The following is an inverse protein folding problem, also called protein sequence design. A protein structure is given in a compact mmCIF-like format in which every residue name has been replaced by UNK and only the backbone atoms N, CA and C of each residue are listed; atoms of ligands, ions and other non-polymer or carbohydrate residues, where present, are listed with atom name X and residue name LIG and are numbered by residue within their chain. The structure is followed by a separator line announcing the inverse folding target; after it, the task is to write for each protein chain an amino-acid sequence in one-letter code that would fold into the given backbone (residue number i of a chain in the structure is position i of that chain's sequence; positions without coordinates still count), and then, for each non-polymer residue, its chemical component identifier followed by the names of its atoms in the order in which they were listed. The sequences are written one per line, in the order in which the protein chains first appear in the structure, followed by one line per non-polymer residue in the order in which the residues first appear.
data_IF_623451582682
#
_entry.id   IF_623451582682
#
_cell.length_a   1.000
_cell.length_b   1.000
_cell.length_c   1.000
_cell.angle_alpha   90.00
_cell.angle_beta   90.00
_cell.angle_gamma   90.00
#
_symmetry.space_group_name_H-M   'P 1'
#
loop_
_entity.id
_entity.type
_entity.pdbx_description
1 polymer ?
#
# COMPACT_ATOMS: atom_id res chain seq x y z
N UNK A 1 -7.59 32.94 3.63
CA UNK A 1 -6.88 31.34 3.54
C UNK A 1 -5.48 31.73 2.55
N UNK A 2 -4.48 31.17 2.65
CA UNK A 2 -3.58 31.88 2.08
C UNK A 2 -3.72 31.01 0.30
N UNK A 3 -3.47 32.27 -0.38
CA UNK A 3 -3.61 31.31 -1.85
C UNK A 3 -2.82 30.19 -1.83
N UNK A 4 -2.91 28.97 -2.56
CA UNK A 4 -1.83 27.96 -2.74
C UNK A 4 -2.26 27.69 -4.46
N UNK A 5 -0.97 28.07 -4.64
CA UNK A 5 -0.59 27.62 -6.14
C UNK A 5 -0.74 26.72 -6.83
N UNK A 6 -1.71 26.15 -7.69
CA UNK A 6 -2.36 25.07 -8.55
C UNK A 6 -1.34 23.95 -8.70
N UNK A 7 0.16 24.63 -8.91
CA UNK A 7 1.24 23.44 -9.63
C UNK A 7 2.02 23.28 -8.72
N UNK A 8 2.32 23.84 -8.02
CA UNK A 8 3.39 23.83 -6.44
C UNK A 8 2.53 23.09 -5.10
N UNK A 9 1.47 23.53 -5.11
CA UNK A 9 0.78 22.91 -4.03
C UNK A 9 1.38 24.15 -2.65
N UNK A 10 2.20 25.01 -2.84
CA UNK A 10 2.65 25.34 -1.54
C UNK A 10 1.85 27.07 -2.01
N UNK A 11 2.17 27.82 -0.63
CA UNK A 11 1.81 29.18 -0.47
C UNK A 11 3.03 29.78 -1.08
N UNK A 12 2.97 31.11 -1.47
CA UNK A 12 3.91 32.32 -2.27
C UNK A 12 4.87 32.04 -1.31
N UNK A 13 4.96 32.49 0.32
CA UNK A 13 6.14 32.43 0.92
C UNK A 13 6.55 30.76 1.27
N UNK A 14 6.12 29.56 1.30
CA UNK A 14 6.41 28.69 1.52
C UNK A 14 7.42 28.01 -0.02
N UNK A 15 7.20 28.66 -1.01
CA UNK A 15 7.85 28.88 -2.17
C UNK A 15 8.87 29.33 -2.34
N UNK A 16 9.08 30.99 -1.73
CA UNK A 16 9.82 31.97 -1.36
C UNK A 16 10.92 31.14 -0.82
N UNK A 17 10.31 30.60 0.49
CA UNK A 17 11.86 30.00 0.94
C UNK A 17 12.44 28.36 0.64
N UNK A 18 11.82 28.18 -0.16
CA UNK A 18 12.16 26.94 -0.89
C UNK A 18 13.26 27.48 -2.18
N UNK A 19 13.05 28.19 -2.87
CA UNK A 19 13.56 28.90 -4.08
C UNK A 19 14.91 29.61 -3.08
N UNK A 20 15.00 30.35 -2.23
CA UNK A 20 15.79 30.65 -1.45
C UNK A 20 17.49 29.43 -1.02
N UNK A 21 16.91 28.69 -0.18
CA UNK A 21 17.17 27.37 -0.01
C UNK A 21 18.04 26.84 -0.98
N UNK A 22 17.41 26.80 -2.34
CA UNK A 22 17.85 26.01 -3.66
C UNK A 22 19.03 26.70 -4.23
N UNK A 23 19.05 28.04 -3.74
CA UNK A 23 19.96 29.16 -4.64
C UNK A 23 21.28 28.91 -3.81
N UNK A 24 21.05 28.75 -2.69
CA UNK A 24 22.26 28.62 -1.54
C UNK A 24 22.60 26.80 -1.78
N UNK A 25 21.85 25.95 -2.49
CA UNK A 25 22.54 24.74 -3.00
C UNK A 25 23.50 24.79 -3.80
N UNK A 26 22.70 25.72 -5.04
CA UNK A 26 22.79 25.73 -6.19
C UNK A 26 24.57 26.73 -6.20
N UNK A 27 24.70 27.61 -5.49
CA UNK A 27 26.01 27.93 -5.14
C UNK A 27 27.31 27.18 -4.14
N UNK A 28 26.32 26.19 -3.50
CA UNK A 28 27.55 24.94 -2.71
C UNK A 28 27.28 23.67 -2.76
N UNK A 29 26.97 22.92 -3.64
CA UNK A 29 26.93 21.92 -4.19
C UNK A 29 27.59 21.02 -4.76
N UNK A 30 28.81 21.89 -5.19
CA UNK A 30 29.83 21.14 -6.06
C UNK A 30 31.18 22.15 -4.81
N UNK A 31 31.30 22.36 -3.94
CA UNK A 31 31.80 22.64 -2.59
C UNK A 31 32.18 21.20 -1.52
N UNK A 32 32.80 20.73 -1.58
CA UNK A 32 32.94 19.94 -0.96
C UNK A 32 33.74 19.90 0.58
N UNK A 33 33.74 21.19 0.82
CA UNK A 33 33.90 22.02 2.22
C UNK A 33 32.87 22.56 2.51
N UNK A 34 31.78 22.65 1.87
CA UNK A 34 30.54 23.30 2.49
C UNK A 34 29.58 22.16 2.92
N UNK A 35 28.96 22.61 4.38
CA UNK A 35 27.62 21.91 4.47
C UNK A 35 26.89 21.56 3.92
N UNK A 36 26.06 20.12 3.64
CA UNK A 36 25.21 20.48 2.29
C UNK A 36 23.78 20.83 2.97
N UNK A 37 23.38 21.74 1.59
CA UNK A 37 21.99 22.32 2.07
C UNK A 37 20.72 21.20 1.79
N UNK A 38 19.93 21.75 2.71
CA UNK A 38 18.67 20.95 2.84
C UNK A 38 17.80 21.90 1.96
N UNK A 39 17.16 21.55 0.78
CA UNK A 39 16.63 22.62 0.24
C UNK A 39 15.03 22.31 0.68
N UNK A 40 14.14 21.07 0.70
CA UNK A 40 12.80 20.81 1.07
C UNK A 40 12.50 20.36 2.59
N UNK A 41 11.86 20.79 2.86
CA UNK A 41 11.33 20.45 4.27
C UNK A 41 11.09 19.10 4.50
N UNK A 42 11.70 18.62 5.73
CA UNK A 42 11.84 17.44 6.07
C UNK A 42 10.40 16.72 6.30
N UNK A 43 10.38 15.59 6.13
CA UNK A 43 8.72 14.95 6.54
C UNK A 43 8.88 15.31 8.10
N UNK A 44 7.45 15.32 8.67
CA UNK A 44 7.33 15.70 9.76
C UNK A 44 6.92 14.24 10.35
N UNK A 45 7.33 14.01 11.65
CA UNK A 45 7.19 13.12 12.69
C UNK A 45 5.67 12.40 12.75
N UNK A 46 4.67 13.23 12.49
CA UNK A 46 3.61 13.33 12.71
C UNK A 46 3.12 11.98 11.23
N UNK A 47 3.68 12.59 9.90
CA UNK A 47 3.14 12.09 8.85
C UNK A 47 4.10 10.92 8.99
N UNK A 48 5.16 10.26 9.38
CA UNK A 48 6.26 9.36 9.34
C UNK A 48 4.88 8.04 10.44
N UNK A 49 4.83 8.62 11.30
CA UNK A 49 3.42 7.74 11.87
C UNK A 49 2.34 7.68 11.37
N UNK A 50 1.83 8.62 10.69
CA UNK A 50 0.69 8.08 9.78
C UNK A 50 0.82 7.20 8.65
N UNK A 51 2.08 7.32 8.14
CA UNK A 51 2.64 6.17 6.76
C UNK A 51 2.99 4.74 7.50
N UNK A 52 2.80 4.77 8.93
CA UNK A 52 3.38 3.57 9.40
C UNK A 52 2.20 2.64 9.94
N UNK A 53 0.69 3.28 10.10
CA UNK A 53 -0.31 3.22 10.67
C UNK A 53 -0.99 2.49 9.35
N UNK A 54 -0.83 3.54 7.86
CA UNK A 54 -1.24 2.90 7.05
C UNK A 54 -0.55 2.15 6.69
N UNK A 55 1.01 0.98 6.44
CA UNK A 55 1.63 0.36 6.49
C UNK A 55 0.46 -0.52 6.92
N UNK A 56 0.62 -0.38 8.60
CA UNK A 56 0.13 -2.07 9.39
C UNK A 56 -0.87 -2.21 9.14
N UNK A 57 -1.93 -1.08 9.13
CA UNK A 57 -3.08 -1.35 8.86
C UNK A 57 -3.59 -2.13 6.80
N UNK A 58 -2.36 -1.89 5.72
CA UNK A 58 -2.81 -2.50 5.05
C UNK A 58 -2.12 -3.45 4.74
N UNK A 59 -1.39 -3.98 5.67
CA UNK A 59 -0.96 -5.47 6.01
C UNK A 59 -1.85 -6.42 6.70
N UNK A 60 -2.70 -5.94 7.28
CA UNK A 60 -3.62 -6.50 8.07
C UNK A 60 -4.86 -7.06 6.96
N UNK A 61 -5.05 -6.18 6.54
CA UNK A 61 -6.10 -6.30 5.53
C UNK A 61 -5.94 -7.22 4.04
N UNK A 62 -4.04 -7.27 3.95
CA UNK A 62 -3.89 -7.91 3.21
C UNK A 62 -3.77 -9.46 3.27
N UNK A 63 -3.41 -9.84 4.44
CA UNK A 63 -3.55 -11.16 5.60
C UNK A 63 -5.35 -11.45 5.19
N UNK A 64 -5.99 -10.69 5.62
CA UNK A 64 -7.40 -11.03 5.46
C UNK A 64 -7.80 -11.48 4.51
N UNK A 65 -7.51 -10.47 3.25
CA UNK A 65 -7.78 -11.01 2.26
C UNK A 65 -7.60 -12.53 1.28
N UNK A 66 -6.02 -12.42 2.01
CA UNK A 66 -5.26 -14.03 1.39
C UNK A 66 -6.14 -15.10 2.40
N UNK A 67 -6.36 -15.02 3.49
CA UNK A 67 -7.12 -16.01 4.71
C UNK A 67 -8.39 -15.89 3.27
N UNK A 68 -9.48 -15.23 3.22
CA UNK A 68 -10.18 -15.02 2.64
C UNK A 68 -10.39 -15.91 1.38
N UNK A 69 -9.68 -15.76 0.37
CA UNK A 69 -9.62 -16.12 -0.33
C UNK A 69 -8.91 -17.75 -0.50
N UNK A 70 -8.20 -18.11 0.47
CA UNK A 70 -7.88 -19.27 0.86
C UNK A 70 -9.23 -20.53 1.19
N UNK A 71 -9.91 -19.44 2.27
CA UNK A 71 -11.57 -20.53 2.75
C UNK A 71 -11.88 -20.10 1.52
N UNK A 72 -12.46 -19.62 0.39
CA UNK A 72 -13.28 -19.83 -0.25
C UNK A 72 -12.88 -21.16 -1.49
N UNK A 73 -11.19 -21.02 -1.65
CA UNK A 73 -10.53 -22.35 -2.43
C UNK A 73 -10.58 -23.25 -1.82
N UNK A 74 -10.76 -23.63 -0.49
CA UNK A 74 -11.39 -24.96 0.70
C UNK A 74 -12.58 -25.56 0.55
N UNK A 75 -13.73 -23.80 0.65
CA UNK A 75 -15.03 -24.51 0.30
C UNK A 75 -15.32 -25.31 -1.16
N UNK A 76 -14.52 -24.59 -2.06
CA UNK A 76 -15.06 -24.96 -3.79
C UNK A 76 -14.79 -26.57 -3.35
N UNK A 77 -12.95 -26.86 -2.61
CA UNK A 77 -12.97 -28.43 -3.29
C UNK A 77 -13.50 -28.94 -2.67
N UNK A 78 -14.23 -28.72 -1.13
CA UNK A 78 -15.35 -29.78 -0.39
C UNK A 78 -16.61 -29.97 -1.09
N UNK A 79 -17.29 -28.91 -1.87
CA UNK A 79 -17.85 -28.74 -2.42
C UNK A 79 -17.80 -30.09 -3.89
N UNK A 80 -16.72 -29.99 -4.61
CA UNK A 80 -16.36 -30.82 -5.48
C UNK A 80 -16.16 -32.34 -5.03
N UNK A 81 -15.18 -32.63 -3.78
CA UNK A 81 -15.12 -34.10 -3.49
C UNK A 81 -16.25 -34.65 -2.86
N UNK A 82 -17.53 -33.45 -2.38
CA UNK A 82 -19.31 -33.92 -1.97
C UNK A 82 -19.82 -35.11 -3.38
N UNK A 83 -19.54 -33.79 -4.14
CA UNK A 83 -20.02 -34.30 -5.02
C UNK A 83 -19.45 -35.21 -6.11
N UNK A 84 -18.32 -35.61 -6.17
CA UNK A 84 -17.79 -36.78 -6.57
C UNK A 84 -18.06 -37.84 -5.96
N UNK A 85 -17.98 -38.13 -4.64
CA UNK A 85 -18.53 -38.82 -3.67
C UNK A 85 -20.04 -39.24 -3.48
N UNK A 86 -21.05 -38.10 -3.53
CA UNK A 86 -22.49 -39.13 -4.33
C UNK A 86 -22.62 -39.61 -5.53
N UNK A 87 -21.85 -38.82 -6.51
CA UNK A 87 -21.97 -39.28 -7.69
C UNK A 87 -21.26 -40.59 -8.17
N UNK A 88 -20.46 -41.13 -7.21
CA UNK A 88 -19.90 -42.34 -6.45
C UNK A 88 -20.79 -43.63 -6.21
N UNK A 89 -21.17 -42.94 -4.94
CA UNK A 89 -22.35 -43.98 -4.59
C UNK A 89 -23.61 -44.03 -5.19
N UNK A 90 -23.88 -43.04 -6.20
CA UNK A 90 -25.16 -43.47 -7.01
C UNK A 90 -25.00 -44.55 -7.73
N UNK A 91 -24.08 -44.45 -8.06
CA UNK A 91 -23.53 -45.20 -9.51
C UNK A 91 -23.01 -46.86 -9.05
N UNK A 92 -22.80 -47.03 -7.65
CA UNK A 92 -22.73 -47.95 -7.01
C UNK A 92 -23.87 -48.94 -6.23
N UNK A 93 -24.56 -48.38 -6.18
CA UNK A 93 -26.16 -48.57 -5.41
C UNK A 93 -26.96 -49.16 -6.72
N UNK A 94 -26.88 -48.73 -8.00
CA UNK A 94 -28.16 -48.95 -9.19
C UNK A 94 -27.00 -50.08 -9.45
N UNK A 95 -25.83 -50.32 -9.39
CA UNK A 95 -25.07 -51.67 -10.00
C UNK A 95 -25.29 -53.25 -8.77
N UNK A 96 -26.07 -52.91 -7.90
CA UNK A 96 -26.24 -53.87 -6.55
C UNK A 96 -27.66 -54.43 -6.87
N UNK A 97 -28.54 -53.35 -7.49
CA UNK A 97 -30.10 -53.37 -7.97
C UNK A 97 -30.00 -54.02 -9.31
N UNK A 98 -29.48 -54.87 -10.10
CA UNK A 98 -29.00 -55.55 -10.92
C UNK A 98 -28.87 -56.82 -10.88
#
# INVERSE_FOLDING_TARGET
MAEVDKYTGLTKERFDLVMERYRIFQSTCDDVTKTPTVVFDRITQKSLDELALIREVSQDLQRKKEEDVRKAAQALEEEIKKNETAAKQEVEEEKKEE
#
